data_IF_034857789126
#
_entry.id   IF_034857789126
#
_cell.length_a   1.000
_cell.length_b   1.000
_cell.length_c   1.000
_cell.angle_alpha   90.00
_cell.angle_beta   90.00
_cell.angle_gamma   90.00
#
_symmetry.space_group_name_H-M   'P 1'
#
loop_
_entity.id
_entity.type
_entity.pdbx_description
1 polymer ?
#
# COMPACT_ATOMS: atom_id res chain seq x y z
N UNK A 1 -50.58 33.17 -4.42
CA UNK A 1 -49.59 32.32 -5.43
C UNK A 1 -48.15 32.91 -4.66
N UNK A 2 -48.01 33.55 -4.07
CA UNK A 2 -46.30 34.04 -4.18
C UNK A 2 -46.12 33.52 -2.58
N UNK A 3 -46.21 32.71 -1.76
CA UNK A 3 -46.16 32.50 -0.30
C UNK A 3 -46.19 30.74 -0.79
N UNK A 4 -46.85 30.22 -1.43
CA UNK A 4 -46.91 28.53 -1.69
C UNK A 4 -45.32 28.14 -3.26
N UNK A 5 -45.23 29.26 -3.67
CA UNK A 5 -43.20 29.36 -4.20
C UNK A 5 -42.40 29.67 -3.38
N UNK A 6 -42.75 30.56 -2.13
CA UNK A 6 -41.56 30.76 -1.51
C UNK A 6 -41.14 29.66 -0.41
N UNK A 7 -42.55 28.66 -0.32
CA UNK A 7 -42.26 27.73 0.36
C UNK A 7 -41.49 26.78 -0.22
N UNK A 8 -42.07 26.66 -1.44
CA UNK A 8 -41.52 25.47 -2.24
C UNK A 8 -39.70 26.01 -2.61
N UNK A 9 -39.60 27.37 -2.69
CA UNK A 9 -38.08 27.42 -2.87
C UNK A 9 -37.25 27.37 -1.41
N UNK A 10 -37.53 27.69 -0.16
CA UNK A 10 -37.16 27.28 1.13
C UNK A 10 -36.74 25.54 1.53
N UNK A 11 -38.23 24.66 0.75
CA UNK A 11 -37.60 23.11 1.21
C UNK A 11 -36.47 22.89 0.04
N UNK A 12 -36.58 23.81 -1.09
CA UNK A 12 -35.43 23.04 -1.88
C UNK A 12 -34.19 23.70 -1.44
N UNK A 13 -34.02 24.45 -1.02
CA UNK A 13 -32.58 24.82 -0.33
C UNK A 13 -32.58 24.07 0.86
N UNK A 14 -33.39 23.41 1.73
CA UNK A 14 -33.36 22.48 2.31
C UNK A 14 -32.65 21.39 2.42
N UNK A 15 -33.50 20.89 1.01
CA UNK A 15 -32.99 19.87 0.72
C UNK A 15 -31.58 19.57 -0.43
N UNK A 16 -31.02 20.85 -0.51
CA UNK A 16 -30.08 20.81 -0.97
C UNK A 16 -28.76 21.03 0.04
N UNK A 17 -29.31 21.03 1.33
CA UNK A 17 -28.16 21.23 2.35
C UNK A 17 -27.81 19.93 3.04
N UNK A 18 -28.59 19.53 2.66
CA UNK A 18 -28.07 17.76 3.10
C UNK A 18 -27.29 16.85 2.47
N UNK A 19 -26.80 17.57 1.34
CA UNK A 19 -25.21 17.27 0.75
C UNK A 19 -23.84 16.85 1.12
N UNK A 20 -24.45 17.94 2.07
CA UNK A 20 -22.44 18.63 2.42
C UNK A 20 -21.78 18.03 3.59
N UNK A 21 -21.93 17.19 3.94
CA UNK A 21 -20.84 16.36 4.61
C UNK A 21 -20.90 14.75 4.64
N UNK A 22 -20.39 13.85 3.77
CA UNK A 22 -19.68 12.86 3.45
C UNK A 22 -18.53 12.91 4.70
N UNK A 23 -18.55 12.30 5.56
CA UNK A 23 -17.58 11.80 6.89
C UNK A 23 -16.59 10.86 5.92
N UNK A 24 -15.03 11.39 5.87
CA UNK A 24 -14.52 10.93 4.63
C UNK A 24 -13.55 10.31 5.48
N UNK A 25 -14.03 8.89 5.28
CA UNK A 25 -13.05 7.60 6.37
C UNK A 25 -11.96 7.06 5.34
N UNK A 26 -10.49 7.14 5.78
CA UNK A 26 -9.83 5.97 5.46
C UNK A 26 -9.29 5.12 6.07
N UNK A 27 -8.77 4.28 5.67
CA UNK A 27 -7.87 3.68 6.45
C UNK A 27 -6.06 3.61 6.67
N UNK A 28 -5.45 3.85 7.59
CA UNK A 28 -3.80 4.24 7.51
C UNK A 28 -3.37 2.78 8.38
N UNK A 29 -2.35 2.29 7.16
CA UNK A 29 -1.43 0.87 8.07
C UNK A 29 -0.36 1.42 7.60
N UNK A 30 0.50 0.57 9.04
CA UNK A 30 1.46 0.49 8.59
C UNK A 30 2.43 -0.49 8.36
N UNK A 31 3.56 -0.55 7.58
CA UNK A 31 4.37 -1.15 7.22
C UNK A 31 5.81 -0.91 7.63
N UNK A 32 6.24 -1.47 8.86
CA UNK A 32 7.31 -0.49 9.35
C UNK A 32 8.64 -1.79 9.56
N UNK A 33 9.61 -2.30 9.03
CA UNK A 33 10.46 -3.57 9.14
C UNK A 33 10.41 -4.51 8.29
N UNK A 34 10.50 -5.70 8.11
CA UNK A 34 10.08 -6.87 7.66
C UNK A 34 9.33 -7.30 7.25
N UNK A 35 8.46 -8.03 5.81
CA UNK A 35 7.53 -8.44 5.58
C UNK A 35 7.36 -10.18 5.87
N UNK A 36 7.05 -10.28 6.52
CA UNK A 36 6.65 -11.67 7.54
C UNK A 36 5.11 -12.21 7.74
N UNK A 37 4.96 -13.16 8.05
CA UNK A 37 3.44 -14.03 7.84
C UNK A 37 2.26 -12.83 9.09
N UNK A 38 2.98 -12.31 10.06
CA UNK A 38 2.37 -11.76 11.51
C UNK A 38 2.03 -10.28 10.79
N UNK A 39 2.48 -9.45 9.86
CA UNK A 39 2.97 -8.36 9.53
C UNK A 39 1.86 -8.08 8.04
N UNK A 40 2.21 -9.37 7.54
CA UNK A 40 1.26 -10.02 6.16
C UNK A 40 -0.93 -10.20 6.37
N UNK A 41 -0.77 -10.88 7.32
CA UNK A 41 -2.16 -11.45 8.22
C UNK A 41 -2.53 -9.52 8.80
N UNK A 42 -1.73 -9.04 9.42
CA UNK A 42 -2.22 -7.76 9.63
C UNK A 42 -2.66 -6.87 8.42
N UNK A 43 -2.08 -6.44 7.53
CA UNK A 43 -2.16 -5.75 6.48
C UNK A 43 -3.95 -6.00 5.23
N UNK A 44 -3.74 -7.83 5.26
CA UNK A 44 -4.52 -8.24 4.45
C UNK A 44 -5.92 -7.77 5.37
N UNK A 45 -6.04 -8.26 6.77
CA UNK A 45 -6.99 -7.76 7.42
C UNK A 45 -7.15 -6.10 7.69
N UNK A 46 -6.59 -5.95 7.29
CA UNK A 46 -7.09 -4.20 7.42
C UNK A 46 -7.23 -3.76 6.64
N UNK A 47 -6.87 -4.11 5.44
CA UNK A 47 -8.20 -4.14 3.96
C UNK A 47 -8.88 -4.31 3.73
N UNK A 48 -9.08 -5.69 4.26
CA UNK A 48 -10.29 -6.36 4.30
C UNK A 48 -11.48 -5.57 4.72
N UNK A 49 -11.17 -5.54 6.66
CA UNK A 49 -11.53 -4.25 7.12
C UNK A 49 -12.34 -3.29 6.69
N UNK A 50 -11.30 -2.29 5.73
CA UNK A 50 -11.41 -1.04 5.30
C UNK A 50 -12.68 -0.84 4.46
N UNK A 51 -12.57 -2.54 3.09
CA UNK A 51 -13.36 -2.57 2.29
C UNK A 51 -14.81 -2.96 3.24
N UNK A 52 -15.05 -3.55 3.93
CA UNK A 52 -16.22 -4.39 4.80
C UNK A 52 -17.06 -3.17 5.50
N UNK A 53 -16.12 -1.56 5.83
CA UNK A 53 -16.86 -0.29 6.26
C UNK A 53 -16.70 0.49 5.36
N UNK A 54 -16.63 0.53 4.31
CA UNK A 54 -17.11 1.38 3.16
C UNK A 54 -15.95 2.16 3.11
N UNK A 55 -14.53 2.17 3.37
CA UNK A 55 -13.67 3.41 3.61
C UNK A 55 -13.56 3.89 2.63
N UNK A 56 -13.23 5.09 1.96
CA UNK A 56 -13.01 5.69 0.32
C UNK A 56 -11.49 4.99 0.26
N UNK A 57 -10.65 5.05 1.03
CA UNK A 57 -9.24 4.85 0.50
C UNK A 57 -8.41 4.09 1.85
N UNK A 58 -7.32 2.88 1.49
CA UNK A 58 -6.49 3.01 2.39
C UNK A 58 -4.95 3.39 2.18
N UNK A 59 -4.26 4.28 3.00
CA UNK A 59 -3.11 4.24 2.95
C UNK A 59 -2.31 3.20 4.00
N UNK A 60 -1.12 3.15 2.72
CA UNK A 60 -0.09 2.02 3.50
C UNK A 60 1.40 2.92 3.54
N UNK A 61 1.88 3.43 4.85
CA UNK A 61 3.16 4.01 5.15
C UNK A 61 4.03 2.76 4.96
N UNK A 62 5.08 2.84 4.54
CA UNK A 62 6.08 1.61 4.36
C UNK A 62 7.64 2.21 4.33
N UNK A 63 8.27 1.35 5.66
CA UNK A 63 9.34 1.55 5.31
C UNK A 63 9.56 -0.07 5.60
N UNK A 64 10.83 -0.58 4.38
CA UNK A 64 11.14 -2.16 4.73
C UNK A 64 11.90 -2.45 4.12
N UNK A 65 13.23 -3.37 4.40
CA UNK A 65 14.34 -3.94 3.83
C UNK A 65 13.76 -4.95 2.77
N UNK A 66 12.23 -5.05 3.07
CA UNK A 66 11.64 -6.46 2.26
C UNK A 66 11.62 -7.73 3.38
N UNK A 67 11.47 -8.70 2.59
CA UNK A 67 10.66 -10.10 3.41
C UNK A 67 10.21 -11.24 2.48
N UNK A 68 9.22 -11.96 2.83
CA UNK A 68 9.40 -13.02 2.74
C UNK A 68 8.33 -13.20 1.95
N UNK A 69 8.68 -13.90 0.52
CA UNK A 69 7.83 -14.15 -0.56
C UNK A 69 6.09 -14.37 -0.54
N UNK A 70 6.02 -15.26 0.71
CA UNK A 70 4.65 -16.13 0.71
C UNK A 70 3.99 -14.61 1.04
N UNK A 71 4.63 -14.18 2.33
CA UNK A 71 3.80 -12.65 3.27
C UNK A 71 3.72 -11.41 2.06
N UNK A 72 4.90 -11.32 0.88
CA UNK A 72 4.44 -10.56 0.09
C UNK A 72 3.13 -10.81 -0.78
N UNK A 73 3.57 -11.94 -1.06
CA UNK A 73 2.40 -12.37 -2.27
C UNK A 73 0.93 -12.43 -1.84
N UNK A 74 0.35 -12.73 -0.28
CA UNK A 74 -0.92 -12.25 0.28
C UNK A 74 -1.19 -10.90 0.36
N UNK A 75 0.14 -9.77 0.98
CA UNK A 75 -0.43 -8.82 0.91
C UNK A 75 -0.88 -8.04 -0.62
N UNK A 76 0.18 -8.47 -1.50
CA UNK A 76 -0.41 -8.38 -3.16
C UNK A 76 -1.45 -8.80 -3.56
N UNK A 77 -1.67 -9.99 -3.18
CA UNK A 77 -3.24 -10.05 -3.45
C UNK A 77 -4.31 -9.39 -2.97
N UNK A 78 -4.05 -9.01 -1.80
CA UNK A 78 -5.25 -8.42 -0.79
C UNK A 78 -5.18 -7.16 -1.57
N UNK A 79 -4.16 -6.47 -1.76
CA UNK A 79 -4.48 -5.16 -2.71
C UNK A 79 -5.10 -5.10 -3.91
N UNK A 80 -4.80 -6.54 -4.93
CA UNK A 80 -5.36 -6.37 -6.01
C UNK A 80 -6.79 -6.67 -5.91
N UNK A 81 -7.55 -7.25 -4.88
CA UNK A 81 -8.49 -7.66 -4.34
C UNK A 81 -9.06 -6.73 -4.15
N UNK A 82 -8.68 -5.40 -3.76
CA UNK A 82 -9.64 -4.63 -3.09
C UNK A 82 -10.38 -3.67 -3.96
N UNK A 83 -11.78 -3.73 -3.56
CA UNK A 83 -12.95 -2.45 -4.08
C UNK A 83 -12.50 -0.76 -3.84
N UNK A 84 -11.78 -0.75 -3.11
CA UNK A 84 -11.09 0.41 -2.75
C UNK A 84 -9.82 0.50 -3.66
N UNK A 85 -9.24 2.17 -3.80
CA UNK A 85 -7.93 2.01 -3.36
C UNK A 85 -7.01 1.82 -2.59
N UNK A 86 -6.01 1.57 -3.02
CA UNK A 86 -4.50 1.27 -1.66
C UNK A 86 -3.52 2.26 -2.50
N UNK A 87 -3.40 2.90 -1.25
CA UNK A 87 -2.16 4.05 -1.75
C UNK A 87 -1.08 3.21 -1.07
N UNK A 88 0.11 3.30 -1.65
CA UNK A 88 1.46 3.07 -1.13
C UNK A 88 2.41 4.02 -1.09
N UNK A 89 2.99 4.95 0.02
CA UNK A 89 3.37 5.56 0.81
C UNK A 89 4.83 5.58 1.96
N UNK A 90 5.82 5.53 0.51
CA UNK A 90 7.02 5.56 1.06
C UNK A 90 7.59 6.29 2.11
N UNK A 91 7.39 6.54 3.48
CA UNK A 91 7.83 7.24 3.99
C UNK A 91 8.28 6.77 5.58
N UNK A 92 9.26 7.46 6.54
CA UNK A 92 9.90 9.05 6.35
C UNK A 92 10.82 9.20 5.63
N UNK A 93 11.47 10.59 5.18
CA UNK A 93 12.77 10.57 4.72
C UNK A 93 13.84 9.62 5.02
N UNK A 94 14.52 8.92 4.04
CA UNK A 94 15.53 7.57 4.51
C UNK A 94 14.78 5.91 4.00
N UNK A 95 13.70 6.17 3.92
CA UNK A 95 12.75 4.85 4.39
C UNK A 95 13.02 4.40 2.98
N UNK A 96 12.87 3.08 2.93
CA UNK A 96 12.96 2.21 1.95
C UNK A 96 11.86 1.39 1.60
N UNK A 97 11.46 1.35 0.22
CA UNK A 97 10.65 0.07 -0.53
C UNK A 97 11.70 -1.08 -1.01
N UNK A 98 12.74 -1.65 -0.25
CA UNK A 98 13.36 -3.02 -0.68
C UNK A 98 12.95 -4.02 -1.25
N UNK A 99 13.31 -4.75 -1.92
CA UNK A 99 12.91 -5.89 -2.61
C UNK A 99 11.59 -6.66 -2.27
N UNK A 100 10.80 -7.40 -1.38
CA UNK A 100 9.18 -7.28 -1.50
C UNK A 100 8.85 -5.91 -0.95
N UNK A 101 9.19 -5.60 -0.44
CA UNK A 101 8.84 -3.58 -0.37
C UNK A 101 8.45 -2.94 -1.94
N UNK A 102 9.00 -3.18 -2.79
CA UNK A 102 9.10 -3.06 -4.10
C UNK A 102 8.28 -3.37 -4.89
N UNK A 103 7.87 -4.79 -5.06
CA UNK A 103 6.58 -5.76 -5.27
C UNK A 103 5.84 -5.24 -5.09
N UNK A 104 5.41 -4.96 -3.23
CA UNK A 104 4.45 -4.39 -2.82
C UNK A 104 3.61 -3.04 -3.55
N UNK A 105 4.67 -1.95 -4.05
CA UNK A 105 4.45 -0.69 -3.78
C UNK A 105 3.59 -0.72 -5.62
N UNK A 106 4.56 -1.67 -6.29
CA UNK A 106 4.47 -1.25 -7.85
C UNK A 106 3.16 -2.01 -8.07
N UNK A 107 2.48 -3.28 -7.10
CA UNK A 107 1.04 -3.27 -7.03
C UNK A 107 -0.34 -2.38 -7.05
N UNK A 108 0.51 -1.77 -5.70
CA UNK A 108 -0.54 -0.51 -5.62
C UNK A 108 -1.39 0.44 -6.50
N UNK A 109 -2.56 1.03 -5.98
CA UNK A 109 -3.66 1.75 -7.08
C UNK A 109 -2.95 2.78 -7.42
N UNK A 110 -2.37 3.85 -6.45
CA UNK A 110 -1.29 4.53 -5.90
C UNK A 110 -0.08 4.52 -5.59
N UNK A 111 1.07 4.70 -6.05
CA UNK A 111 2.48 4.50 -5.40
C UNK A 111 2.90 5.81 -4.89
N UNK A 112 3.29 6.76 -4.15
CA UNK A 112 4.23 7.44 -3.78
C UNK A 112 4.92 7.32 -2.78
N UNK A 113 6.24 8.31 -2.71
CA UNK A 113 7.18 8.33 -2.29
C UNK A 113 7.77 9.89 -1.95
N UNK A 114 8.25 9.66 -0.39
CA UNK A 114 8.72 10.72 0.24
C UNK A 114 9.73 11.23 -0.65
N UNK A 115 10.22 12.71 -0.45
CA UNK A 115 11.77 12.71 -1.32
C UNK A 115 13.06 11.89 -0.16
N UNK A 116 13.89 11.66 -1.02
CA UNK A 116 15.19 11.12 -0.24
C UNK A 116 14.71 9.76 0.45
N UNK A 117 13.63 9.00 -0.41
CA UNK A 117 13.61 7.10 -0.19
C UNK A 117 14.00 6.54 -1.42
N UNK A 118 13.91 5.25 -0.99
CA UNK A 118 14.32 4.50 -1.83
C UNK A 118 13.32 2.96 -2.44
N UNK A 119 13.49 3.10 -3.43
CA UNK A 119 12.83 1.54 -4.20
C UNK A 119 13.62 1.21 -5.11
N UNK A 120 13.98 -0.73 -4.93
CA UNK A 120 15.03 -1.02 -5.21
C UNK A 120 15.27 -2.74 -4.68
N UNK A 121 15.90 -3.19 -5.30
CA UNK A 121 16.40 -4.73 -5.04
C UNK A 121 15.75 -5.44 -5.15
N UNK A 122 14.85 -5.76 -6.08
CA UNK A 122 13.63 -6.56 -6.68
C UNK A 122 14.06 -7.45 -7.69
N UNK A 123 15.14 -8.31 -6.64
CA UNK A 123 15.39 -9.38 -7.77
C UNK A 123 15.23 -10.67 -6.68
N UNK A 124 15.10 -12.01 -6.71
CA UNK A 124 15.09 -12.85 -6.03
C UNK A 124 16.99 -13.19 -5.58
N UNK A 125 17.05 -13.80 -4.07
CA UNK A 125 17.92 -13.98 -3.79
C UNK A 125 18.13 -15.30 -3.31
N UNK A 126 18.72 -16.39 -3.58
CA UNK A 126 18.54 -17.89 -2.99
C UNK A 126 19.86 -17.91 -2.23
N UNK A 127 20.22 -18.38 -0.89
CA UNK A 127 21.04 -18.78 -0.39
C UNK A 127 21.72 -19.61 -0.92
N UNK A 128 21.54 -20.63 -2.05
CA UNK A 128 22.24 -21.69 -3.11
C UNK A 128 22.97 -21.33 -4.30
N UNK A 129 22.66 -19.72 -4.54
CA UNK A 129 23.39 -19.07 -5.67
C UNK A 129 24.72 -18.51 -5.67
N UNK A 130 24.93 -18.02 -3.84
CA UNK A 130 26.24 -17.21 -3.74
C UNK A 130 27.06 -18.64 -3.85
N UNK A 131 26.88 -19.51 -3.33
CA UNK A 131 28.06 -20.54 -3.44
C UNK A 131 28.45 -21.30 -4.98
N UNK A 132 27.56 -20.84 -5.75
CA UNK A 132 28.08 -21.20 -7.18
C UNK A 132 29.37 -19.90 -8.17
N UNK A 133 29.09 -18.62 -7.52
CA UNK A 133 30.12 -17.24 -7.86
C UNK A 133 31.36 -17.18 -7.46
N UNK A 134 31.47 -18.25 -6.21
CA UNK A 134 32.87 -17.74 -5.16
C UNK A 134 34.08 -18.40 -5.72
N UNK A 135 32.96 -20.23 -6.18
CA UNK A 135 34.12 -21.25 -7.16
C UNK A 135 34.74 -20.52 -8.67
N UNK A 136 34.24 -19.62 -9.20
CA UNK A 136 34.33 -19.06 -10.37
C UNK A 136 34.94 -18.35 -10.36
N UNK A 137 35.74 -17.72 -9.20
CA UNK A 137 36.91 -16.40 -9.58
C UNK A 137 37.93 -16.96 -8.84
N UNK A 138 38.16 -18.14 -8.75
CA UNK A 138 39.86 -18.78 -7.93
C UNK A 138 40.34 -19.87 -9.34
N UNK A 139 39.49 -19.96 -10.11
CA UNK A 139 39.94 -20.39 -11.22
C UNK A 139 40.60 -19.94 -12.45
N UNK A 140 41.14 -19.24 -12.23
CA UNK A 140 41.20 -17.79 -13.55
C UNK A 140 42.81 -16.93 -13.13
N UNK A 141 43.38 -17.71 -12.44
CA UNK A 141 44.62 -17.39 -11.96
C UNK A 141 45.69 -18.34 -11.92
N UNK A 142 46.18 -18.75 -12.92
CA UNK A 142 47.18 -19.81 -13.58
C UNK A 142 47.42 -20.60 -14.40
N UNK A 143 47.66 -19.60 -15.56
CA UNK A 143 48.77 -19.79 -16.35
C UNK A 143 49.36 -18.22 -17.23
#
# INVERSE_FOLDING_TARGET
MKIRSFIIALLGVILLSQFAFADEKYALIELNGSVNPVIADYIVNSIKKANQENMQFVVMVMDTPGGLLNAMRDIIKSILDSNIPVIVYTYPKGAQAASAGGFIMISAHIAAMSPGTEIGAMHPVSPFLNFSQDQKSDGIMEK
#
